data_IF_227747005546
#
_entry.id   IF_227747005546
#
_cell.length_a   1.000
_cell.length_b   1.000
_cell.length_c   1.000
_cell.angle_alpha   90.00
_cell.angle_beta   90.00
_cell.angle_gamma   90.00
#
_symmetry.space_group_name_H-M   'P 1'
#
loop_
_entity.id
_entity.type
_entity.pdbx_description
1 polymer ?
#
# COMPACT_ATOMS: atom_id res chain seq x y z
N UNK A 1 0.68 -0.77 -21.46
CA UNK A 1 0.69 -0.70 -20.15
C UNK A 1 1.36 -1.93 -19.33
N UNK A 2 1.77 -1.40 -18.31
CA UNK A 2 2.31 -2.04 -17.10
C UNK A 2 2.05 -2.20 -15.59
N UNK A 3 1.59 -3.29 -15.20
CA UNK A 3 1.56 -3.29 -13.60
C UNK A 3 2.55 -3.05 -13.41
N UNK A 4 3.09 -1.90 -12.43
CA UNK A 4 4.13 -1.69 -11.44
C UNK A 4 3.30 -2.24 -10.14
N UNK A 5 3.82 -2.64 -9.43
CA UNK A 5 3.33 -2.74 -7.70
C UNK A 5 3.90 -3.28 -6.79
N UNK A 6 4.75 -2.06 -5.66
CA UNK A 6 5.47 -2.01 -5.23
C UNK A 6 5.16 -2.47 -3.54
N UNK A 7 3.79 -2.55 -3.58
CA UNK A 7 2.88 -2.85 -2.21
C UNK A 7 3.37 -4.21 -1.85
N UNK A 8 3.60 -4.64 -0.31
CA UNK A 8 3.77 -5.76 0.67
C UNK A 8 2.25 -6.50 1.34
N UNK A 9 1.89 -4.82 1.37
CA UNK A 9 0.21 -5.57 2.30
C UNK A 9 -0.40 -5.59 1.57
N UNK A 10 -2.09 -5.70 2.39
CA UNK A 10 -3.07 -6.36 1.90
C UNK A 10 -4.50 -5.52 1.06
N UNK A 11 -4.20 -4.72 1.77
CA UNK A 11 -5.45 -3.68 1.73
C UNK A 11 -4.62 -1.85 1.53
N UNK A 12 -4.34 -1.80 2.57
CA UNK A 12 -3.54 -0.24 2.15
C UNK A 12 -2.26 -0.72 1.72
N UNK A 13 -1.66 -0.15 0.65
CA UNK A 13 -0.24 0.34 0.22
C UNK A 13 0.76 1.24 0.20
N UNK A 14 1.04 2.01 1.05
CA UNK A 14 1.73 3.10 1.03
C UNK A 14 2.76 3.29 0.21
N UNK A 15 2.95 2.02 -0.06
CA UNK A 15 4.46 1.86 -1.17
C UNK A 15 4.42 1.87 -2.39
N UNK A 16 2.92 1.62 -2.59
CA UNK A 16 2.52 1.90 -4.29
C UNK A 16 1.93 3.16 -5.08
N UNK A 17 3.14 4.00 -5.40
CA UNK A 17 2.95 4.96 -6.10
C UNK A 17 2.77 5.00 -7.51
N UNK A 18 2.69 4.19 -8.44
CA UNK A 18 2.11 3.97 -9.65
C UNK A 18 1.04 3.28 -9.99
N UNK A 19 0.51 2.35 -8.94
CA UNK A 19 -0.89 1.97 -9.46
C UNK A 19 -1.57 1.66 -7.95
N UNK A 20 -1.95 2.84 -7.20
CA UNK A 20 -2.70 2.95 -6.07
C UNK A 20 -4.40 2.70 -6.61
N UNK A 21 -5.11 1.88 -5.72
CA UNK A 21 -6.15 1.75 -5.65
C UNK A 21 -7.26 1.41 -4.14
N UNK A 22 -8.11 1.75 -4.32
CA UNK A 22 -9.01 1.85 -3.22
C UNK A 22 -9.56 0.54 -3.33
N UNK A 23 -9.44 -0.26 -1.73
CA UNK A 23 -10.30 -1.67 -1.09
C UNK A 23 -11.36 -1.40 -1.81
N UNK A 24 -12.13 -0.16 -1.73
CA UNK A 24 -13.59 0.12 -2.02
C UNK A 24 -13.95 -0.02 -3.62
N UNK A 25 -13.13 0.36 -4.46
CA UNK A 25 -12.97 0.03 -6.11
C UNK A 25 -13.48 -1.52 -6.44
N UNK A 26 -14.86 -1.28 -6.49
CA UNK A 26 -15.37 -2.98 -6.42
C UNK A 26 -15.42 -3.26 -7.86
N UNK A 27 -15.46 -2.28 -8.77
CA UNK A 27 -16.05 -1.82 -10.05
C UNK A 27 -14.88 -2.64 -11.30
N UNK A 28 -13.35 -2.95 -10.90
CA UNK A 28 -12.70 -3.21 -12.07
C UNK A 28 -12.28 -4.47 -11.63
N UNK A 29 -12.57 -5.59 -12.99
CA UNK A 29 -12.49 -6.39 -12.83
C UNK A 29 -10.95 -7.22 -13.22
N UNK A 30 -10.25 -5.61 -13.61
CA UNK A 30 -8.34 -6.39 -13.40
C UNK A 30 -8.03 -4.36 -13.33
N UNK A 31 -7.09 -4.44 -12.13
CA UNK A 31 -6.50 -3.06 -11.78
C UNK A 31 -5.84 -2.43 -13.59
N UNK A 32 -6.59 -1.76 -13.86
CA UNK A 32 -5.13 -0.65 -14.79
C UNK A 32 -3.98 -0.49 -14.52
N UNK A 33 -3.25 -0.99 -15.82
CA UNK A 33 -1.96 -1.11 -15.93
C UNK A 33 -1.38 0.51 -15.79
N UNK A 34 -0.66 0.87 -15.67
CA UNK A 34 0.40 2.19 -15.69
C UNK A 34 1.16 2.44 -17.09
N UNK A 35 0.89 3.76 -17.82
CA UNK A 35 1.60 3.77 -18.73
C UNK A 35 3.00 4.49 -18.39
N UNK A 36 3.79 3.26 -18.00
CA UNK A 36 5.27 3.42 -17.34
C UNK A 36 5.98 2.86 -17.82
N UNK A 37 7.74 3.79 -17.94
CA UNK A 37 8.56 3.12 -18.52
C UNK A 37 9.42 2.19 -16.99
N UNK A 38 9.51 0.67 -16.97
CA UNK A 38 10.13 0.10 -16.00
C UNK A 38 11.71 -0.56 -16.69
N UNK A 39 13.00 -0.59 -15.44
CA UNK A 39 13.61 -0.79 -15.95
C UNK A 39 14.03 -2.06 -14.54
N UNK A 40 14.12 -3.17 -14.71
CA UNK A 40 14.45 -4.40 -13.54
C UNK A 40 15.76 -4.83 -14.07
N UNK A 41 16.95 -4.32 -12.92
CA UNK A 41 18.20 -5.48 -12.72
C UNK A 41 18.61 -6.36 -11.36
N UNK A 42 18.76 -7.99 -11.70
CA UNK A 42 18.26 -8.75 -10.41
C UNK A 42 19.95 -8.90 -10.31
N UNK A 43 20.31 -8.47 -8.98
CA UNK A 43 21.57 -8.24 -8.07
C UNK A 43 21.81 -9.60 -7.85
N UNK A 44 20.72 -10.39 -7.61
CA UNK A 44 21.27 -12.06 -6.73
C UNK A 44 19.90 -13.04 -6.94
N UNK A 45 19.73 -13.66 -6.64
CA UNK A 45 18.68 -14.84 -6.37
C UNK A 45 17.70 -14.12 -6.00
N UNK A 46 17.61 -13.85 -4.73
CA UNK A 46 16.35 -12.49 -3.54
C UNK A 46 16.52 -11.49 -3.68
N UNK A 47 17.46 -10.61 -5.20
CA UNK A 47 17.42 -9.31 -5.04
C UNK A 47 17.77 -8.54 -6.18
N UNK A 48 16.80 -7.73 -6.44
CA UNK A 48 16.72 -6.54 -7.23
C UNK A 48 16.77 -5.46 -7.22
N UNK A 49 16.82 -4.33 -8.08
CA UNK A 49 16.39 -3.09 -8.42
C UNK A 49 15.31 -2.80 -9.05
N UNK A 50 14.47 -2.00 -9.23
CA UNK A 50 13.84 -1.46 -10.69
C UNK A 50 13.63 0.03 -10.64
N UNK A 51 13.72 0.42 -11.22
CA UNK A 51 13.62 1.81 -11.69
C UNK A 51 12.18 2.25 -12.82
N UNK A 52 11.63 2.67 -12.49
CA UNK A 52 10.22 3.21 -12.77
C UNK A 52 9.98 4.39 -13.31
N UNK A 53 9.27 5.29 -14.63
CA UNK A 53 8.66 6.63 -14.41
C UNK A 53 7.43 6.18 -15.05
N UNK A 54 6.84 7.35 -15.02
CA UNK A 54 5.49 7.57 -15.63
C UNK A 54 4.98 9.48 -15.79
N UNK A 55 4.17 9.29 -17.02
CA UNK A 55 3.92 10.42 -16.81
C UNK A 55 2.23 10.32 -16.77
N UNK A 56 1.57 11.27 -15.96
CA UNK A 56 -0.02 11.27 -16.04
C UNK A 56 -0.48 12.21 -17.08
N UNK A 57 -1.93 12.10 -16.83
CA UNK A 57 -2.86 12.74 -18.02
C UNK A 57 -2.59 14.73 -18.04
N UNK A 58 -2.01 14.74 -16.71
CA UNK A 58 -1.29 16.38 -16.63
C UNK A 58 -0.18 16.88 -16.75
N UNK A 59 0.53 16.00 -17.49
CA UNK A 59 1.84 16.16 -17.68
C UNK A 59 2.92 15.94 -16.59
N UNK A 60 2.81 15.59 -15.29
CA UNK A 60 3.40 15.39 -14.33
C UNK A 60 4.17 14.27 -14.56
N UNK A 61 5.27 14.36 -13.68
CA UNK A 61 6.35 12.73 -13.43
C UNK A 61 6.53 12.50 -12.21
N UNK A 62 5.85 11.28 -12.57
CA UNK A 62 6.60 10.13 -11.20
C UNK A 62 7.51 9.45 -11.84
N UNK A 63 8.78 9.18 -10.89
CA UNK A 63 9.72 8.81 -11.29
C UNK A 63 10.37 8.00 -9.50
N UNK A 64 10.98 6.88 -9.40
CA UNK A 64 11.46 6.18 -8.31
C UNK A 64 11.82 4.64 -8.79
N UNK A 65 12.79 4.17 -7.76
CA UNK A 65 13.40 3.34 -7.61
C UNK A 65 13.13 2.52 -6.21
N UNK A 66 13.45 1.35 -6.40
CA UNK A 66 13.50 0.68 -5.13
C UNK A 66 14.82 -0.56 -4.98
N UNK A 67 15.26 -0.86 -3.95
CA UNK A 67 16.33 -1.91 -4.09
C UNK A 67 14.95 -3.12 -3.18
N UNK A 68 15.06 -4.63 -3.45
CA UNK A 68 14.67 -5.31 -2.77
C UNK A 68 15.98 -6.43 -2.40
N UNK A 69 15.62 -6.84 -1.10
CA UNK A 69 16.73 -7.75 -1.01
C UNK A 69 16.22 -8.95 0.36
N UNK A 70 16.51 -9.94 0.43
CA UNK A 70 16.75 -10.82 2.23
C UNK A 70 17.46 -10.72 3.08
N UNK A 71 17.16 -10.41 4.09
CA UNK A 71 18.12 -9.94 5.33
C UNK A 71 17.32 -10.68 6.37
N UNK A 72 18.09 -11.63 6.92
CA UNK A 72 17.35 -12.42 8.48
C UNK A 72 15.95 -13.09 8.50
N UNK A 73 15.48 -13.88 7.26
CA UNK A 73 14.47 -14.14 6.53
C UNK A 73 13.37 -13.62 6.56
N UNK A 74 13.57 -11.82 6.02
CA UNK A 74 12.51 -11.05 5.56
C UNK A 74 12.68 -10.61 4.27
N UNK A 75 11.77 -10.47 3.22
CA UNK A 75 12.02 -9.42 2.09
C UNK A 75 12.00 -8.28 2.52
N UNK A 76 13.04 -7.48 2.61
CA UNK A 76 13.17 -6.13 2.70
C UNK A 76 12.90 -5.19 1.78
N UNK A 77 12.57 -4.38 1.72
CA UNK A 77 12.66 -3.02 0.04
C UNK A 77 12.83 -1.94 0.95
N UNK A 78 13.26 -1.17 0.43
CA UNK A 78 13.42 0.38 0.49
C UNK A 78 13.52 0.79 -0.85
N UNK A 79 12.50 2.32 -0.86
CA UNK A 79 12.23 3.08 -2.20
C UNK A 79 12.48 4.36 -2.44
N UNK A 80 12.78 4.71 -3.16
CA UNK A 80 12.74 6.66 -2.83
C UNK A 80 12.41 7.07 -4.32
N UNK A 81 12.18 8.45 -4.29
CA UNK A 81 11.90 9.06 -6.12
C UNK A 81 10.90 10.21 -5.54
N UNK A 82 10.33 10.65 -6.79
CA UNK A 82 9.48 12.14 -6.84
C UNK A 82 8.13 11.77 -7.39
N UNK A 83 7.26 11.61 -6.41
CA UNK A 83 5.51 12.02 -6.82
C UNK A 83 5.09 13.17 -7.40
N UNK A 84 4.48 12.75 -8.87
CA UNK A 84 4.01 13.96 -9.74
C UNK A 84 4.41 15.54 -9.75
N UNK A 85 6.29 15.55 -9.34
CA UNK A 85 6.89 16.97 -9.24
C UNK A 85 6.41 17.84 -7.94
N UNK A 86 5.51 16.91 -7.21
CA UNK A 86 4.77 17.38 -5.75
C UNK A 86 5.90 16.65 -4.87
N UNK A 87 6.12 16.01 -4.17
CA UNK A 87 6.58 15.47 -3.23
C UNK A 87 8.27 14.46 -3.40
N UNK A 88 8.87 14.65 -2.73
CA UNK A 88 9.98 13.39 -2.67
C UNK A 88 9.16 12.30 -1.62
N UNK A 89 9.47 11.34 -2.31
CA UNK A 89 9.21 10.11 -1.53
C UNK A 89 10.38 8.74 -1.23
N UNK A 90 10.28 8.97 0.31
CA UNK A 90 11.25 7.98 0.88
C UNK A 90 10.32 6.52 1.55
N UNK A 91 10.41 5.14 1.61
CA UNK A 91 9.75 4.51 1.61
C UNK A 91 10.78 3.10 2.05
N UNK A 92 9.99 2.32 2.58
CA UNK A 92 10.55 1.07 3.33
C UNK A 92 9.06 -0.47 3.36
N UNK A 93 9.69 -1.25 3.22
CA UNK A 93 8.45 -1.85 3.54
C UNK A 93 9.68 -3.18 4.07
N UNK A 94 8.80 -4.58 4.82
CA UNK A 94 9.26 -5.89 5.24
C UNK A 94 8.12 -7.25 4.78
N UNK A 95 8.56 -8.18 4.36
CA UNK A 95 7.97 -8.97 4.28
C UNK A 95 8.46 -10.66 4.88
N UNK A 96 7.91 -11.49 5.88
CA UNK A 96 8.53 -12.37 6.41
C UNK A 96 7.39 -13.17 7.28
N UNK A 97 8.12 -14.14 8.07
CA UNK A 97 7.21 -15.29 8.82
C UNK A 97 7.74 -14.95 10.38
N UNK A 98 6.91 -14.77 11.31
CA UNK A 98 7.30 -14.98 12.28
C UNK A 98 6.41 -16.31 13.15
N UNK A 99 7.75 -16.96 13.43
CA UNK A 99 6.90 -18.26 13.81
C UNK A 99 6.41 -18.88 12.74
N UNK A 100 4.87 -19.24 12.82
CA UNK A 100 3.81 -19.84 11.66
C UNK A 100 2.87 -18.59 11.60
N UNK A 101 2.95 -17.66 11.46
CA UNK A 101 2.52 -16.45 11.07
C UNK A 101 3.14 -15.79 9.95
N UNK A 102 2.40 -15.20 9.23
CA UNK A 102 2.99 -14.14 7.85
C UNK A 102 2.87 -13.00 8.59
N UNK A 103 4.56 -11.75 8.47
CA UNK A 103 3.75 -10.60 9.05
C UNK A 103 4.77 -9.79 7.94
N UNK A 104 4.16 -8.41 7.94
CA UNK A 104 4.57 -7.34 6.90
C UNK A 104 4.44 -6.37 7.41
N UNK A 105 5.15 -5.23 6.56
CA UNK A 105 4.60 -3.82 6.97
C UNK A 105 5.41 -3.05 5.75
N UNK A 106 4.77 -2.05 5.52
CA UNK A 106 5.69 -0.90 4.41
C UNK A 106 5.24 0.76 5.60
N UNK A 107 5.93 1.46 5.03
CA UNK A 107 6.33 3.19 5.48
C UNK A 107 6.60 3.81 4.59
N UNK A 108 5.87 4.74 4.21
CA UNK A 108 6.10 5.57 3.25
C UNK A 108 5.75 7.22 3.81
N UNK A 109 7.12 7.80 3.60
CA UNK A 109 7.42 9.04 4.41
C UNK A 109 7.01 10.18 2.62
N UNK A 110 6.46 11.36 2.82
CA UNK A 110 6.05 12.64 2.09
C UNK A 110 6.51 13.36 2.11
N UNK A 111 7.21 14.76 1.50
CA UNK A 111 7.37 15.72 1.33
C UNK A 111 7.43 16.78 0.49
N UNK A 112 6.82 17.73 0.78
CA UNK A 112 6.60 18.86 -0.03
C UNK A 112 7.95 19.41 -0.82
N UNK A 113 7.82 19.10 -2.39
CA UNK A 113 9.30 19.62 -2.58
C UNK A 113 9.62 21.31 -2.88
N UNK A 114 8.19 22.17 -3.21
CA UNK A 114 7.41 23.14 -2.98
C UNK A 114 7.92 24.32 -2.14
N UNK A 115 7.40 23.35 -0.72
CA UNK A 115 7.13 23.77 0.53
C UNK A 115 8.58 23.54 1.56
N UNK A 116 9.59 22.70 1.22
CA UNK A 116 10.53 21.80 1.46
C UNK A 116 10.90 22.14 3.16
N UNK A 117 11.06 23.58 3.20
CA UNK A 117 11.73 24.24 4.53
C UNK A 117 11.00 24.18 5.05
N UNK A 118 9.45 24.66 5.31
CA UNK A 118 8.57 25.25 6.21
C UNK A 118 7.23 24.37 6.32
N UNK A 119 7.24 22.99 5.61
CA UNK A 119 6.29 22.26 6.01
C UNK A 119 6.82 20.55 6.64
N UNK A 120 6.66 20.02 7.52
CA UNK A 120 6.39 18.60 7.57
C UNK A 120 6.45 18.08 6.71
N UNK A 121 6.96 16.72 6.70
CA UNK A 121 6.64 15.54 5.59
C UNK A 121 5.14 15.01 6.36
N UNK A 122 4.50 13.94 5.83
CA UNK A 122 3.85 12.30 5.97
C UNK A 122 4.19 11.71 5.90
N UNK A 123 3.59 10.98 7.03
CA UNK A 123 4.22 9.54 7.66
C UNK A 123 2.78 8.83 7.09
N UNK A 124 3.02 7.67 6.20
CA UNK A 124 1.87 6.52 5.97
C UNK A 124 2.59 5.18 6.65
N UNK A 125 2.16 4.50 7.60
CA UNK A 125 2.42 3.33 7.67
C UNK A 125 1.26 2.20 8.10
N UNK A 126 2.04 0.99 7.18
CA UNK A 126 0.44 -0.13 7.03
C UNK A 126 1.50 -1.30 7.97
N UNK A 127 0.87 -2.31 8.53
CA UNK A 127 1.39 -3.50 9.39
C UNK A 127 0.30 -4.61 8.83
N UNK A 128 1.20 -5.61 8.46
CA UNK A 128 -0.20 -6.64 8.50
C UNK A 128 0.45 -7.65 8.77
N UNK A 129 -0.76 -9.00 9.34
CA UNK A 129 -0.22 -10.27 9.44
C UNK A 129 -1.91 -11.53 9.10
N UNK A 130 -1.29 -12.00 8.77
CA UNK A 130 -1.76 -13.41 8.45
C UNK A 130 -1.52 -14.95 9.37
N UNK A 131 -2.83 -15.70 9.69
CA UNK A 131 -2.16 -16.52 9.75
C UNK A 131 -3.40 -18.59 9.54
N UNK A 132 -3.13 -18.95 8.94
CA UNK A 132 -3.94 -20.43 8.61
C UNK A 132 -3.71 -21.06 10.01
N UNK A 133 -4.86 -21.62 10.18
CA UNK A 133 -5.94 -22.97 11.39
C UNK A 133 -5.26 -23.83 10.13
N UNK A 134 -4.68 -25.04 11.52
CA UNK A 134 -5.22 -26.55 10.48
C UNK A 134 -6.27 -27.19 10.49
N UNK A 135 -7.41 -26.45 10.97
CA UNK A 135 -9.21 -26.76 10.08
C UNK A 135 -9.09 -25.74 9.09
N UNK A 136 -8.10 -25.15 8.04
CA UNK A 136 -8.41 -24.16 7.18
C UNK A 136 -8.82 -22.76 7.02
N UNK A 137 -8.96 -22.62 8.30
CA UNK A 137 -9.86 -21.28 8.83
C UNK A 137 -8.56 -19.96 8.62
N UNK A 138 -8.37 -19.11 7.39
CA UNK A 138 -7.79 -18.10 7.13
C UNK A 138 -7.67 -16.84 7.85
N UNK A 139 -7.14 -16.30 9.13
CA UNK A 139 -7.58 -15.12 9.40
C UNK A 139 -6.07 -14.25 9.09
N UNK A 140 -7.05 -12.86 8.69
CA UNK A 140 -5.57 -11.76 8.51
C UNK A 140 -6.08 -10.51 9.43
N UNK A 141 -5.37 -10.03 9.44
CA UNK A 141 -5.70 -8.73 10.26
C UNK A 141 -4.67 -7.30 9.99
N UNK A 142 -4.78 -6.12 9.34
CA UNK A 142 -3.81 -5.56 9.19
C UNK A 142 -4.49 -3.96 10.02
N UNK A 143 -3.05 -2.78 9.79
CA UNK A 143 -3.48 -1.37 10.78
C UNK A 143 -3.05 -0.89 9.84
N UNK A 144 -3.61 0.52 9.29
CA UNK A 144 -3.02 1.45 8.93
C UNK A 144 -2.94 2.95 9.91
N UNK A 145 -1.89 3.19 9.67
CA UNK A 145 -1.43 5.36 10.22
C UNK A 145 -1.13 5.89 9.29
N UNK A 146 -1.92 7.00 9.20
CA UNK A 146 -1.71 8.30 8.37
C UNK A 146 -1.52 9.65 9.23
N UNK A 147 -0.60 10.60 9.59
CA UNK A 147 -0.26 11.48 9.51
C UNK A 147 -0.94 12.82 8.95
N UNK A 148 -1.58 12.21 7.98
CA UNK A 148 -2.64 13.34 6.79
C UNK A 148 -3.90 13.13 6.60
N UNK A 149 -3.97 12.41 8.19
CA UNK A 149 -5.66 11.92 8.00
C UNK A 149 -6.51 13.37 8.44
N UNK A 150 -6.10 14.29 9.84
CA UNK A 150 -6.64 15.15 10.16
C UNK A 150 -7.31 16.18 8.89
N UNK A 151 -6.35 16.40 8.01
CA UNK A 151 -6.30 17.62 6.92
C UNK A 151 -7.85 17.11 5.72
N UNK A 152 -7.78 15.54 5.67
CA UNK A 152 -8.58 14.74 4.36
C UNK A 152 -9.92 14.61 5.07
N UNK A 153 -10.12 13.92 6.25
CA UNK A 153 -11.83 13.63 7.06
C UNK A 153 -12.84 13.62 6.09
N UNK A 154 -13.43 15.13 5.56
CA UNK A 154 -14.16 14.85 4.66
C UNK A 154 -13.74 14.68 2.99
N UNK A 155 -13.04 15.39 2.76
CA UNK A 155 -12.53 15.27 1.54
C UNK A 155 -11.77 14.03 0.74
N UNK A 156 -11.08 13.57 1.88
CA UNK A 156 -10.81 12.24 1.85
C UNK A 156 -12.16 10.76 1.83
N UNK A 157 -12.98 11.33 2.08
CA UNK A 157 -13.78 10.09 2.19
C UNK A 157 -14.50 10.30 0.60
N UNK A 158 -15.02 11.74 0.47
CA UNK A 158 -15.44 11.99 -0.73
C UNK A 158 -14.32 11.70 -2.43
N UNK A 159 -13.04 11.77 -1.76
CA UNK A 159 -12.34 11.75 -2.49
C UNK A 159 -12.11 9.93 -2.98
N UNK A 160 -12.27 9.21 -2.32
CA UNK A 160 -12.17 7.92 -2.27
C UNK A 160 -13.71 7.14 -3.17
N UNK A 161 -14.31 7.86 -2.94
CA UNK A 161 -15.63 7.62 -3.61
C UNK A 161 -15.74 7.89 -5.37
N UNK A 162 -14.95 8.98 -5.18
CA UNK A 162 -14.41 10.25 -6.72
C UNK A 162 -13.21 9.20 -7.37
N UNK A 163 -13.22 8.36 -8.13
CA UNK A 163 -12.51 7.81 -9.38
C UNK A 163 -11.07 8.11 -9.27
N UNK A 164 -10.17 8.07 -8.23
CA UNK A 164 -9.04 9.19 -8.35
C UNK A 164 -7.92 8.57 -7.08
N UNK A 165 -7.72 7.17 -6.61
CA UNK A 165 -7.00 7.05 -5.41
C UNK A 165 -5.81 7.00 -5.71
N UNK A 166 -5.30 8.27 -4.64
CA UNK A 166 -4.13 8.88 -4.51
C UNK A 166 -3.08 7.89 -3.10
N UNK A 167 -2.25 7.52 -3.06
CA UNK A 167 -0.62 6.58 -2.54
C UNK A 167 -1.51 7.91 -0.98
N UNK A 168 -1.33 8.75 -1.12
CA UNK A 168 -1.79 10.05 -0.06
C UNK A 168 -2.82 9.67 0.79
N UNK A 169 -3.76 9.22 0.13
CA UNK A 169 -5.10 9.36 0.30
C UNK A 169 -5.77 7.31 0.69
N UNK A 170 -4.91 7.10 0.98
CA UNK A 170 -5.21 5.57 0.73
C UNK A 170 -5.93 5.23 2.41
N UNK A 171 -5.76 6.20 2.92
CA UNK A 171 -6.37 6.00 4.46
C UNK A 171 -7.11 7.69 4.50
N UNK A 172 -8.20 7.67 5.14
CA UNK A 172 -8.97 8.96 5.59
C UNK A 172 -9.30 9.36 7.20
N UNK A 173 -8.64 8.51 7.49
CA UNK A 173 -8.53 8.47 9.21
C UNK A 173 -7.11 8.12 9.50
N UNK A 174 -6.91 8.82 11.18
CA UNK A 174 -5.14 8.67 11.39
C UNK A 174 -5.00 7.60 11.56
N UNK A 175 -6.13 6.60 12.21
CA UNK A 175 -5.71 4.69 12.71
C UNK A 175 -7.39 4.89 11.23
N UNK A 176 -6.62 3.31 10.88
CA UNK A 176 -7.21 2.03 10.26
C UNK A 176 -7.31 1.15 10.52
N UNK A 177 -8.37 -0.22 10.96
CA UNK A 177 -8.20 -1.21 11.20
C UNK A 177 -8.78 -2.40 10.03
N UNK A 178 -8.53 -3.49 9.38
CA UNK A 178 -9.02 -4.28 8.89
C UNK A 178 -8.55 -5.47 9.70
N UNK A 179 -9.39 -6.44 9.25
CA UNK A 179 -9.50 -7.81 9.42
C UNK A 179 -10.87 -8.47 8.81
N UNK A 180 -10.39 -10.21 8.50
CA UNK A 180 -11.11 -10.67 7.41
C UNK A 180 -10.44 -12.32 8.17
N UNK A 181 -11.70 -13.26 8.27
CA UNK A 181 -11.52 -14.61 8.12
C UNK A 181 -12.40 -15.40 6.94
N UNK A 182 -11.59 -15.94 6.37
CA UNK A 182 -11.88 -17.13 5.36
C UNK A 182 -11.62 -18.47 5.81
N UNK A 183 -12.96 -19.08 5.47
CA UNK A 183 -13.40 -20.60 5.51
C UNK A 183 -13.97 -21.30 4.44
N UNK A 184 -13.23 -22.47 3.92
CA UNK A 184 -13.82 -23.24 2.88
C UNK A 184 -14.74 -24.19 3.81
N UNK A 185 -16.19 -23.87 3.32
CA UNK A 185 -16.97 -24.85 3.79
C UNK A 185 -17.46 -26.37 2.86
N UNK A 186 -16.83 -25.84 1.51
CA UNK A 186 -16.72 -27.11 1.19
C UNK A 186 -15.60 -26.90 -0.12
N UNK A 187 -15.03 -28.10 -0.90
CA UNK A 187 -13.85 -28.20 -1.54
C UNK A 187 -14.95 -26.65 -3.09
N UNK A 188 -16.07 -26.33 -2.75
CA UNK A 188 -16.65 -25.68 -4.38
C UNK A 188 -16.91 -23.97 -3.60
N UNK A 189 -17.29 -24.32 -2.35
CA UNK A 189 -17.61 -23.15 -1.43
C UNK A 189 -16.68 -22.18 -0.23
N UNK A 190 -16.59 -21.12 -0.70
CA UNK A 190 -15.50 -20.58 0.27
C UNK A 190 -16.46 -19.50 1.00
N UNK A 191 -16.59 -19.31 2.21
CA UNK A 191 -16.91 -17.91 2.43
C UNK A 191 -16.04 -17.19 3.48
N UNK A 192 -16.12 -15.71 2.97
CA UNK A 192 -15.31 -14.62 3.48
C UNK A 192 -15.99 -13.70 4.66
N UNK A 193 -15.72 -13.60 5.54
CA UNK A 193 -16.03 -12.11 5.73
C UNK A 193 -14.72 -11.06 6.38
N UNK A 194 -15.21 -10.17 6.06
CA UNK A 194 -14.32 -8.80 6.21
C UNK A 194 -14.94 -7.74 6.84
N UNK A 195 -13.78 -7.51 7.93
CA UNK A 195 -14.19 -5.73 8.54
C UNK A 195 -13.56 -4.75 9.06
N UNK A 196 -14.22 -3.51 8.31
CA UNK A 196 -13.35 -2.44 8.57
C UNK A 196 -13.45 -1.78 9.64
N UNK A 197 -12.68 -1.28 10.51
CA UNK A 197 -13.10 -0.08 11.76
C UNK A 197 -12.48 0.76 11.74
N UNK A 198 -12.36 1.86 11.77
CA UNK A 198 -11.95 3.58 11.86
C UNK A 198 -12.11 4.09 12.95
N UNK A 199 -10.90 3.91 14.33
CA UNK A 199 -11.88 4.08 15.38
C UNK A 199 -12.04 6.15 15.84
N UNK A 200 -11.43 6.87 15.10
CA UNK A 200 -11.56 8.39 14.98
C UNK A 200 -12.85 8.55 14.24
N UNK A 201 -13.41 7.93 13.37
CA UNK A 201 -14.77 8.33 13.03
C UNK A 201 -15.80 7.15 13.84
N UNK A 202 -15.62 6.38 14.44
CA UNK A 202 -16.49 5.29 15.20
C UNK A 202 -17.19 4.80 13.99
N UNK A 203 -16.98 4.35 12.67
CA UNK A 203 -17.45 3.67 11.78
C UNK A 203 -16.98 2.46 11.85
N UNK A 204 -17.92 1.23 11.57
CA UNK A 204 -17.62 -0.30 11.07
C UNK A 204 -18.06 -0.51 9.79
N UNK A 205 -17.34 -1.06 9.28
CA UNK A 205 -17.63 -1.35 7.70
C UNK A 205 -17.79 -2.84 7.29
#
# INVERSE_FOLDING_TARGET
RQRINWGQTFVWNPNDMFNTYSYFEVDYRERPGSDALRLQYYTGMASNIELAAKIDSAGRITAAGYYRFNAGGYDVQVLGGILREEDLVLGTGWSGNLGNTAFRGELSYFRDLDRFKDTTGYLIASAGWDYMFKNSLWIRGEILYSSLADELRLSGFLQLLSSGTDVKSIGFTEWSLYTSASYPITPRLNSTLAIMYYPDWKGLF
#
